data_IF_512877764395
#
_entry.id   IF_512877764395
#
_cell.length_a   1.000
_cell.length_b   1.000
_cell.length_c   1.000
_cell.angle_alpha   90.00
_cell.angle_beta   90.00
_cell.angle_gamma   90.00
#
_symmetry.space_group_name_H-M   'P 1'
#
loop_
_entity.id
_entity.type
_entity.pdbx_description
1 polymer ?
#
# COMPACT_ATOMS: atom_id res chain seq x y z
N UNK A 1 -11.43 3.01 -21.85
CA UNK A 1 -11.16 3.44 -20.05
C UNK A 1 -11.16 4.65 -20.14
N UNK A 2 -11.26 4.96 -18.74
CA UNK A 2 -11.47 6.24 -18.12
C UNK A 2 -9.70 6.81 -17.84
N UNK A 3 -9.07 7.80 -18.13
CA UNK A 3 -7.82 8.78 -17.76
C UNK A 3 -7.37 8.32 -16.40
N UNK A 4 -8.37 8.25 -15.58
CA UNK A 4 -7.85 7.60 -14.00
C UNK A 4 -7.17 6.17 -14.06
N UNK A 5 -8.57 5.37 -15.10
CA UNK A 5 -8.04 3.91 -14.82
C UNK A 5 -7.09 3.60 -15.71
N UNK A 6 -6.36 4.22 -16.84
CA UNK A 6 -5.06 4.41 -17.44
C UNK A 6 -4.02 4.70 -16.43
N UNK A 7 -4.17 5.74 -16.16
CA UNK A 7 -2.99 5.68 -14.95
C UNK A 7 -2.67 4.91 -13.37
N UNK A 8 -3.82 4.72 -13.22
CA UNK A 8 -3.94 3.39 -11.91
C UNK A 8 -2.96 2.49 -12.74
N UNK A 9 -3.30 2.01 -13.71
CA UNK A 9 -2.93 0.79 -14.68
C UNK A 9 -1.71 0.91 -15.03
N UNK A 10 -1.09 1.76 -15.28
CA UNK A 10 0.49 2.35 -15.21
C UNK A 10 0.98 2.13 -14.23
N UNK A 11 0.63 2.39 -12.95
CA UNK A 11 1.10 2.68 -11.69
C UNK A 11 1.58 1.57 -11.29
N UNK A 12 0.34 0.55 -11.51
CA UNK A 12 0.64 -0.63 -10.99
C UNK A 12 1.53 -1.54 -11.91
N UNK A 13 1.80 -1.20 -12.62
CA UNK A 13 2.77 -1.73 -13.81
C UNK A 13 4.04 -1.26 -13.78
N UNK A 14 4.16 -0.22 -13.05
CA UNK A 14 5.71 0.35 -12.78
C UNK A 14 5.81 -0.51 -11.61
N UNK A 15 5.12 -0.23 -10.55
CA UNK A 15 5.62 -0.96 -9.45
C UNK A 15 5.86 -2.54 -9.65
N UNK A 16 5.16 -2.88 -10.10
CA UNK A 16 5.75 -4.35 -10.76
C UNK A 16 6.76 -4.41 -11.43
N UNK A 17 7.08 -3.67 -12.19
CA UNK A 17 8.41 -3.85 -13.34
C UNK A 17 9.65 -3.14 -11.98
N UNK A 18 9.39 -2.40 -10.80
CA UNK A 18 10.86 -1.41 -10.27
C UNK A 18 11.06 -3.16 -8.96
N UNK A 19 9.75 -4.19 -8.80
CA UNK A 19 9.83 -5.39 -8.54
C UNK A 19 10.38 -6.50 -9.42
N UNK A 20 10.22 -6.44 -9.93
CA UNK A 20 10.60 -7.86 -10.42
C UNK A 20 12.16 -7.88 -11.98
N UNK A 21 12.09 -6.36 -12.60
CA UNK A 21 12.93 -5.77 -13.41
C UNK A 21 14.67 -6.33 -12.75
N UNK A 22 14.83 -5.86 -11.39
CA UNK A 22 16.01 -6.50 -10.49
C UNK A 22 16.24 -7.71 -10.73
N UNK A 23 15.42 -8.61 -10.50
CA UNK A 23 15.41 -10.10 -10.36
C UNK A 23 15.81 -10.63 -11.63
N UNK A 24 15.48 -10.51 -12.69
CA UNK A 24 15.25 -11.20 -13.96
C UNK A 24 16.73 -10.16 -14.77
N UNK A 25 16.91 -9.36 -14.54
CA UNK A 25 18.40 -8.83 -15.24
C UNK A 25 19.61 -8.95 -14.60
N UNK A 26 19.13 -9.96 -13.60
CA UNK A 26 20.25 -10.08 -12.33
C UNK A 26 21.23 -9.41 -12.16
N UNK A 27 20.49 -7.87 -11.35
CA UNK A 27 21.12 -7.11 -10.62
C UNK A 27 21.38 -7.65 -9.10
N UNK A 28 22.18 -7.93 -9.24
CA UNK A 28 22.87 -8.43 -7.77
C UNK A 28 23.88 -9.90 -7.61
N UNK A 29 24.00 -10.73 -8.90
CA UNK A 29 24.16 -12.46 -9.06
C UNK A 29 25.46 -12.59 -8.52
N UNK A 30 25.98 -10.96 -8.78
CA UNK A 30 27.75 -11.08 -8.06
C UNK A 30 27.65 -11.13 -6.70
N UNK A 31 26.78 -10.55 -5.56
CA UNK A 31 26.82 -11.03 -4.62
C UNK A 31 25.78 -11.97 -3.88
N UNK A 32 26.53 -12.70 -2.93
CA UNK A 32 25.93 -13.71 -1.97
C UNK A 32 24.67 -13.46 -1.76
N UNK A 33 23.74 -12.55 -1.27
CA UNK A 33 22.99 -11.91 -0.92
C UNK A 33 22.20 -10.29 -1.33
N UNK A 34 21.65 -10.17 -2.74
CA UNK A 34 21.98 -9.13 -3.06
C UNK A 34 21.18 -8.10 -2.93
N UNK A 35 20.05 -8.43 -2.13
CA UNK A 35 18.75 -7.86 -1.74
C UNK A 35 18.86 -7.66 -0.01
N UNK A 36 20.00 -7.91 0.22
CA UNK A 36 19.94 -8.08 2.30
C UNK A 36 19.04 -6.17 2.80
N UNK A 37 19.38 -6.08 3.71
CA UNK A 37 18.81 -4.85 4.13
C UNK A 37 20.11 -4.27 4.33
N UNK A 38 19.52 -3.22 4.06
CA UNK A 38 20.26 -1.69 4.47
C UNK A 38 21.18 -1.40 5.62
N UNK A 39 21.04 -1.98 6.68
CA UNK A 39 21.68 -2.03 7.96
C UNK A 39 22.41 -3.32 8.18
N UNK A 40 22.85 -4.37 7.46
CA UNK A 40 23.52 -5.82 7.18
C UNK A 40 24.54 -4.62 6.89
N UNK A 41 24.46 -4.01 5.30
CA UNK A 41 25.31 -3.22 4.31
C UNK A 41 26.04 -2.39 5.58
N UNK A 42 25.69 -1.38 5.77
CA UNK A 42 26.26 -0.68 6.85
C UNK A 42 27.27 -1.13 7.82
N UNK A 43 26.46 -1.82 8.45
CA UNK A 43 27.84 -2.83 10.04
C UNK A 43 28.60 -3.16 8.90
N UNK A 44 28.28 -3.67 7.64
CA UNK A 44 30.16 -4.44 7.10
C UNK A 44 30.80 -3.07 6.79
N UNK A 45 30.40 -2.42 6.37
CA UNK A 45 31.34 -1.01 6.27
C UNK A 45 31.70 -0.57 7.48
N UNK A 46 30.85 -0.37 8.36
CA UNK A 46 31.64 0.30 9.67
C UNK A 46 32.70 -0.52 9.87
N UNK A 47 32.59 -2.44 10.09
CA UNK A 47 33.25 -2.87 10.88
C UNK A 47 35.09 -3.09 9.52
N UNK A 48 34.85 -2.95 8.45
CA UNK A 48 36.04 -2.37 7.30
C UNK A 48 36.77 -1.38 7.13
N UNK A 49 35.97 -0.29 8.07
CA UNK A 49 36.56 1.12 8.21
C UNK A 49 37.06 1.32 9.55
N UNK A 50 36.51 0.65 10.23
CA UNK A 50 37.20 0.76 11.80
C UNK A 50 36.63 -0.33 12.35
N UNK A 51 38.08 -1.56 12.63
CA UNK A 51 37.92 -3.01 12.83
C UNK A 51 38.02 -2.50 14.74
N UNK A 52 38.26 -1.86 15.26
CA UNK A 52 37.98 -1.63 16.85
C UNK A 52 36.67 -0.93 16.78
N UNK A 53 35.72 -0.86 16.06
CA UNK A 53 34.67 -0.17 16.44
C UNK A 53 33.98 -1.15 17.14
N UNK A 54 33.06 -0.94 18.53
CA UNK A 54 32.35 -1.51 18.71
C UNK A 54 30.70 -0.68 19.16
N UNK A 55 29.62 -1.84 18.31
CA UNK A 55 28.50 -1.17 18.59
C UNK A 55 28.42 -0.53 20.12
N UNK A 56 27.69 1.17 19.88
CA UNK A 56 26.93 1.46 21.43
C UNK A 56 25.50 0.87 21.75
N UNK A 57 24.81 0.11 20.82
CA UNK A 57 23.86 -0.93 21.47
C UNK A 57 23.37 -2.02 20.38
N UNK A 58 22.98 -2.93 21.57
CA UNK A 58 22.77 -4.33 21.16
C UNK A 58 21.45 -4.59 20.94
N UNK A 59 20.19 -5.14 19.97
CA UNK A 59 19.07 -5.28 19.94
C UNK A 59 19.14 -6.64 21.80
N UNK A 60 17.33 -5.88 21.93
CA UNK A 60 17.12 -6.55 23.04
C UNK A 60 16.30 -8.08 22.97
N UNK A 61 16.71 -8.25 21.44
CA UNK A 61 15.34 -9.64 21.08
C UNK A 61 16.30 -9.67 19.44
N UNK A 62 16.64 -10.96 19.02
CA UNK A 62 17.21 -11.17 18.24
C UNK A 62 16.77 -12.18 17.78
N UNK A 63 15.54 -12.59 16.39
CA UNK A 63 15.53 -13.71 16.17
C UNK A 63 16.50 -14.29 16.16
N UNK A 64 15.95 -16.37 16.48
CA UNK A 64 16.70 -17.14 16.06
C UNK A 64 17.15 -17.92 14.82
N UNK A 65 16.53 -17.20 13.58
CA UNK A 65 16.98 -17.35 12.12
C UNK A 65 16.73 -16.12 11.28
N UNK A 66 16.98 -15.55 10.48
CA UNK A 66 16.77 -14.66 9.56
C UNK A 66 15.54 -14.62 8.42
N UNK A 67 15.13 -16.24 8.47
CA UNK A 67 13.64 -17.05 7.68
C UNK A 67 12.48 -15.79 8.77
N UNK A 68 12.92 -16.03 10.90
CA UNK A 68 11.86 -15.58 11.34
C UNK A 68 11.69 -13.98 11.40
N UNK A 69 13.07 -13.64 11.33
CA UNK A 69 12.79 -11.83 10.94
C UNK A 69 12.04 -11.55 10.05
N UNK A 70 12.62 -11.85 8.50
CA UNK A 70 11.74 -11.91 6.98
C UNK A 70 9.95 -11.72 7.38
N UNK A 71 10.45 -13.03 8.19
CA UNK A 71 8.13 -13.68 8.15
C UNK A 71 7.81 -12.68 9.31
N UNK A 72 8.94 -12.09 10.54
CA UNK A 72 8.51 -10.93 10.86
C UNK A 72 7.66 -9.37 9.99
N UNK A 73 8.90 -9.08 9.47
CA UNK A 73 8.75 -7.84 8.67
C UNK A 73 7.79 -8.28 7.69
N UNK A 74 7.46 -9.12 6.81
CA UNK A 74 7.17 -9.34 5.98
C UNK A 74 4.98 -9.11 6.69
N UNK A 75 5.21 -9.97 7.58
CA UNK A 75 3.66 -9.94 8.64
C UNK A 75 3.39 -7.99 8.89
N UNK A 76 4.18 -7.72 9.67
CA UNK A 76 4.34 -6.22 9.97
C UNK A 76 3.89 -5.11 8.71
N UNK A 77 4.56 -5.97 7.44
CA UNK A 77 4.24 -5.00 6.33
C UNK A 77 2.79 -5.43 5.59
N UNK A 78 2.17 -6.60 5.94
CA UNK A 78 1.18 -7.50 5.53
C UNK A 78 -0.34 -6.28 6.23
N UNK A 79 0.09 -6.26 7.57
CA UNK A 79 -0.88 -6.01 8.58
C UNK A 79 -0.96 -4.08 8.26
N UNK A 80 0.44 -3.26 8.13
CA UNK A 80 0.07 -2.25 7.73
C UNK A 80 -0.62 -2.14 6.49
N UNK A 81 -0.44 -2.40 5.46
CA UNK A 81 -1.32 -2.75 4.50
C UNK A 81 -2.17 -2.82 4.56
N UNK A 82 -3.00 -3.75 5.24
CA UNK A 82 -4.66 -3.99 5.28
C UNK A 82 -5.28 -3.21 5.91
N UNK A 83 -4.54 -2.09 7.23
CA UNK A 83 -5.10 -1.17 7.69
C UNK A 83 -5.47 0.10 6.68
N UNK A 84 -4.26 0.41 5.94
CA UNK A 84 -4.52 1.60 4.74
C UNK A 84 -5.56 1.18 4.14
N UNK A 85 -5.49 -0.10 3.42
CA UNK A 85 -6.54 -0.69 2.57
C UNK A 85 -8.35 -0.18 2.95
N UNK A 86 -8.35 -1.26 4.59
CA UNK A 86 -9.65 -0.94 4.93
C UNK A 86 -9.81 0.46 5.25
N UNK A 87 -9.00 1.15 6.13
CA UNK A 87 -9.35 2.96 5.54
C UNK A 87 -9.66 3.63 4.97
N UNK A 88 -9.31 3.33 3.52
CA UNK A 88 -9.28 3.74 1.80
C UNK A 88 -10.45 3.31 1.76
N UNK A 89 -10.62 2.37 1.87
CA UNK A 89 -12.25 1.17 1.60
C UNK A 89 -13.17 2.02 2.27
N UNK A 90 -13.46 1.95 3.86
CA UNK A 90 -14.49 2.76 4.48
C UNK A 90 -14.77 4.23 4.16
N UNK A 91 -13.35 5.17 3.89
CA UNK A 91 -13.91 6.33 3.77
C UNK A 91 -14.53 6.45 2.02
N UNK A 92 -13.96 5.69 0.95
CA UNK A 92 -14.55 5.30 -0.48
C UNK A 92 -16.43 5.27 -0.06
N UNK A 93 -16.25 4.16 0.62
CA UNK A 93 -17.56 3.41 1.30
C UNK A 93 -19.17 4.72 1.55
N UNK A 94 -18.04 5.47 2.49
CA UNK A 94 -19.45 6.39 3.11
C UNK A 94 -19.66 7.57 2.31
N UNK A 95 -18.64 8.19 1.31
CA UNK A 95 -19.04 8.68 0.27
C UNK A 95 -20.25 8.41 -0.48
N UNK A 96 -19.68 6.95 -0.59
CA UNK A 96 -20.63 6.63 -2.00
C UNK A 96 -21.77 6.38 -1.26
N UNK A 97 -22.04 5.79 -0.31
CA UNK A 97 -23.31 5.79 0.72
C UNK A 97 -24.13 7.03 0.89
N UNK A 98 -23.36 8.17 1.08
CA UNK A 98 -24.05 9.61 1.43
C UNK A 98 -24.59 10.06 -0.26
N UNK A 99 -23.73 9.86 -1.06
CA UNK A 99 -24.22 10.34 -2.91
C UNK A 99 -25.28 9.18 -2.69
N UNK A 100 -25.56 8.43 -2.95
CA UNK A 100 -26.99 7.54 -3.38
C UNK A 100 -28.23 8.03 -2.74
N UNK A 101 -27.76 8.76 -1.09
CA UNK A 101 -29.31 9.03 -0.28
C UNK A 101 -29.28 10.20 -1.07
N UNK A 102 -28.73 11.11 -1.16
CA UNK A 102 -28.66 12.55 -2.17
C UNK A 102 -29.09 12.13 -3.11
N UNK A 103 -28.96 11.19 -3.81
CA UNK A 103 -29.57 10.69 -5.28
C UNK A 103 -31.06 10.56 -5.15
N UNK A 104 -31.31 9.69 -4.15
CA UNK A 104 -32.93 9.19 -3.72
C UNK A 104 -33.60 10.21 -3.47
N UNK A 105 -32.89 11.23 -2.05
CA UNK A 105 -33.86 12.38 -2.24
C UNK A 105 -34.12 12.95 -3.13
N UNK A 106 -32.86 13.82 -4.13
CA UNK A 106 -33.10 14.15 -5.50
C UNK A 106 -34.27 13.71 -6.27
N UNK A 107 -34.53 12.43 -6.59
CA UNK A 107 -35.24 11.59 -7.33
C UNK A 107 -36.94 11.56 -6.50
N UNK A 108 -36.99 11.60 -5.13
CA UNK A 108 -38.40 11.43 -4.32
C UNK A 108 -38.55 12.81 -4.48
N UNK A 109 -38.26 14.26 -4.59
CA UNK A 109 -38.40 14.92 -4.88
C UNK A 109 -38.80 15.39 -6.00
N UNK A 110 -38.26 15.36 -7.26
CA UNK A 110 -38.36 15.18 -8.26
C UNK A 110 -39.97 14.60 -8.55
N UNK A 111 -40.37 13.50 -8.34
CA UNK A 111 -41.72 12.96 -8.10
C UNK A 111 -42.81 13.03 -7.97
N UNK A 112 -42.31 13.66 -6.72
CA UNK A 112 -43.01 14.38 -5.51
C UNK A 112 -43.70 15.48 -6.13
N UNK A 113 -42.85 16.17 -6.68
CA UNK A 113 -43.28 17.70 -7.51
C UNK A 113 -44.13 17.14 -8.85
N UNK A 114 -43.62 16.52 -9.71
CA UNK A 114 -44.42 16.12 -11.00
C UNK A 114 -46.04 15.61 -10.86
N UNK A 115 -46.01 14.69 -9.40
CA UNK A 115 -47.73 14.17 -8.79
C UNK A 115 -48.03 15.46 -8.56
N UNK A 116 -47.78 16.38 -7.76
CA UNK A 116 -48.40 17.72 -7.52
C UNK A 116 -49.35 18.48 -8.32
N UNK A 117 -48.17 18.85 -9.46
CA UNK A 117 -48.56 19.08 -10.47
C UNK A 117 -49.64 18.87 -11.50
N UNK A 118 -49.65 17.15 -11.32
CA UNK A 118 -50.88 16.62 -12.23
C UNK A 118 -52.11 16.90 -11.24
N UNK A 119 -52.01 16.71 -10.02
CA UNK A 119 -53.21 17.05 -9.32
C UNK A 119 -54.08 18.00 -8.95
N UNK A 120 -53.00 19.31 -9.34
CA UNK A 120 -53.62 20.78 -9.44
C UNK A 120 -54.51 21.61 -10.79
N UNK A 121 -54.72 20.64 -12.18
CA UNK A 121 -55.09 20.60 -13.25
C UNK A 121 -56.15 20.27 -13.90
N UNK A 122 -56.72 19.25 -12.61
CA UNK A 122 -58.13 18.42 -12.65
C UNK A 122 -59.10 19.13 -11.66
#
# INVERSE_FOLDING_TARGET
MSRNTKINLVLLLAVAALAVLPLVLGLGDHKKEPFTGADAEAETAITELKPDYEPWFSPLYEPPSGEIESALFSLQAALGAGVLAYYFGLRRGRRQGEQRVLERQAGEALTGAAGTSAAEQD
#
